data_IF_287815064841
#
_entry.id   IF_287815064841
#
_cell.length_a   1.000
_cell.length_b   1.000
_cell.length_c   1.000
_cell.angle_alpha   90.00
_cell.angle_beta   90.00
_cell.angle_gamma   90.00
#
_symmetry.space_group_name_H-M   'P 1'
#
loop_
_entity.id
_entity.type
_entity.pdbx_description
1 polymer ?
#
# COMPACT_ATOMS: atom_id res chain seq x y z
N UNK A 1 -4.43 -1.34 -1.09
CA UNK A 1 -3.82 -0.50 -2.29
C UNK A 1 -2.38 -0.91 -2.49
N UNK A 2 -1.41 -1.07 -3.27
CA UNK A 2 0.22 -1.42 -2.86
C UNK A 2 1.29 -0.37 -4.11
N UNK A 3 1.80 0.44 -3.69
CA UNK A 3 3.03 0.88 -4.74
C UNK A 3 3.71 0.08 -5.15
N UNK A 4 4.04 -0.70 -6.29
CA UNK A 4 4.66 -1.80 -6.97
C UNK A 4 6.11 -1.65 -7.16
N UNK A 5 6.01 -0.36 -7.73
CA UNK A 5 7.04 0.10 -8.87
C UNK A 5 8.46 0.62 -8.32
N UNK A 6 8.41 0.70 -7.05
CA UNK A 6 9.51 1.49 -6.05
C UNK A 6 10.75 -0.13 -6.01
N UNK A 7 11.75 0.90 -6.09
CA UNK A 7 13.30 -0.47 -5.75
C UNK A 7 13.22 -1.30 -4.52
N UNK A 8 13.14 -2.41 -4.60
CA UNK A 8 13.49 -2.99 -3.33
C UNK A 8 14.03 -2.44 -2.08
N UNK A 9 13.70 -3.02 -0.94
CA UNK A 9 14.51 -2.24 0.33
C UNK A 9 14.31 -3.47 1.54
N UNK A 10 15.70 -3.24 1.88
CA UNK A 10 16.22 -4.22 3.59
C UNK A 10 15.46 -3.75 3.89
N UNK A 11 14.48 -4.31 4.91
CA UNK A 11 14.24 -3.46 6.52
C UNK A 11 14.21 -4.87 7.33
N UNK A 12 14.92 -4.69 8.31
CA UNK A 12 15.02 -5.59 9.54
C UNK A 12 15.23 -7.26 9.43
N UNK A 13 16.02 -7.32 8.53
CA UNK A 13 16.90 -8.52 7.60
C UNK A 13 15.46 -8.78 6.15
N UNK A 14 14.63 -8.45 6.15
CA UNK A 14 13.49 -9.06 5.18
C UNK A 14 13.45 -7.84 4.13
N UNK A 15 13.01 -8.55 2.63
CA UNK A 15 13.44 -7.71 1.35
C UNK A 15 11.74 -7.70 1.48
N UNK A 16 11.41 -5.92 1.21
CA UNK A 16 9.99 -5.26 1.03
C UNK A 16 10.37 -5.24 -0.69
N UNK A 17 9.09 -5.22 -1.54
CA UNK A 17 9.32 -5.07 -2.62
C UNK A 17 7.70 -4.71 -2.84
N UNK A 18 7.37 -3.52 -1.71
CA UNK A 18 5.87 -2.59 -2.44
C UNK A 18 5.74 -2.20 -1.06
N UNK A 19 5.08 -0.70 -1.28
CA UNK A 19 4.50 0.10 -0.04
C UNK A 19 3.02 0.01 -0.14
N UNK A 20 2.61 -0.48 1.23
CA UNK A 20 0.50 -0.43 1.39
C UNK A 20 0.59 1.70 1.49
N UNK A 21 -0.47 1.60 1.06
CA UNK A 21 -0.82 2.95 0.62
C UNK A 21 -1.66 3.29 1.94
N UNK A 22 -1.34 3.96 2.68
CA UNK A 22 -2.20 4.80 4.07
C UNK A 22 -2.14 6.66 3.69
N UNK A 23 -3.47 6.48 4.62
CA UNK A 23 -3.75 8.24 5.30
C UNK A 23 -3.55 8.41 6.42
N UNK A 24 -2.69 9.52 6.47
CA UNK A 24 -2.15 10.14 8.12
C UNK A 24 -3.49 11.27 8.09
N UNK A 25 -3.95 11.18 9.37
CA UNK A 25 -5.57 12.33 9.95
C UNK A 25 -3.81 13.60 10.68
N UNK A 26 -4.73 14.34 11.10
CA UNK A 26 -3.90 15.21 11.69
C UNK A 26 -3.59 14.99 13.06
N UNK A 27 -3.71 13.83 13.59
CA UNK A 27 -3.75 13.06 15.21
C UNK A 27 -2.36 12.12 15.19
N UNK A 28 -2.00 12.03 13.58
CA UNK A 28 -1.18 10.94 13.13
C UNK A 28 -1.13 9.60 12.91
N UNK A 29 -2.91 9.13 13.17
CA UNK A 29 -3.20 8.19 12.86
C UNK A 29 -3.63 7.60 11.73
N UNK A 30 -2.86 6.18 11.36
CA UNK A 30 -2.75 5.80 9.70
C UNK A 30 -3.90 4.92 9.53
N UNK A 31 -4.45 5.18 8.59
CA UNK A 31 -5.45 3.95 7.91
C UNK A 31 -5.24 3.56 6.44
N UNK A 32 -5.22 2.34 6.17
CA UNK A 32 -5.09 1.93 5.27
C UNK A 32 -6.00 2.42 3.87
N UNK A 33 -5.53 2.99 2.78
CA UNK A 33 -6.26 3.13 1.51
C UNK A 33 -7.02 1.77 1.09
N UNK A 34 -8.49 1.79 1.17
CA UNK A 34 -9.18 0.54 0.50
C UNK A 34 -9.85 0.91 -1.03
N UNK A 35 -10.37 0.05 -1.69
CA UNK A 35 -11.72 0.41 -2.69
C UNK A 35 -12.92 0.11 -2.30
N UNK A 36 -14.00 1.06 -2.25
CA UNK A 36 -15.05 0.95 -1.45
C UNK A 36 -15.67 -0.56 -2.18
N UNK A 37 -15.68 -1.16 -3.55
CA UNK A 37 -15.63 -2.40 -3.41
C UNK A 37 -15.29 -3.31 -3.56
N UNK A 38 -15.34 -4.57 -3.54
CA UNK A 38 -14.39 -5.53 -2.76
C UNK A 38 -14.08 -6.60 -4.03
N UNK A 39 -15.54 -6.65 -5.09
CA UNK A 39 -14.96 -7.73 -6.18
C UNK A 39 -14.40 -6.95 -7.62
N UNK A 40 -12.99 -6.52 -7.00
CA UNK A 40 -11.76 -6.08 -7.77
C UNK A 40 -10.70 -7.15 -7.78
N UNK A 41 -10.65 -7.66 -9.10
CA UNK A 41 -8.94 -8.67 -9.31
C UNK A 41 -8.19 -8.53 -8.39
N UNK A 42 -7.12 -9.14 -8.08
CA UNK A 42 -5.93 -8.83 -7.57
C UNK A 42 -5.31 -8.32 -8.77
N UNK A 43 -3.82 -7.32 -8.32
CA UNK A 43 -3.52 -7.06 -9.58
C UNK A 43 -4.09 -5.45 -10.60
N UNK A 44 -5.61 -5.16 -10.16
CA UNK A 44 -6.06 -4.47 -11.10
C UNK A 44 -5.51 -2.66 -10.72
N UNK A 45 -4.94 -2.36 -11.80
CA UNK A 45 -4.58 -0.64 -11.77
C UNK A 45 -5.34 -0.21 -10.44
N UNK A 46 -4.83 1.09 -10.30
CA UNK A 46 -5.57 1.95 -9.37
C UNK A 46 -4.86 3.04 -10.68
N UNK A 47 -6.15 4.49 -10.81
CA UNK A 47 -6.11 5.06 -12.11
C UNK A 47 -6.41 6.54 -10.92
#
# INVERSE_FOLDING_TARGET
>A
MVAYNLKPRKMMGEMSYGMILCAEDKDGKLSILTTDDKDFESGSSIS
#
